data_IF_144668008735
#
_entry.id   IF_144668008735
#
_cell.length_a   1.000
_cell.length_b   1.000
_cell.length_c   1.000
_cell.angle_alpha   90.00
_cell.angle_beta   90.00
_cell.angle_gamma   90.00
#
_symmetry.space_group_name_H-M   'P 1'
#
loop_
_entity.id
_entity.type
_entity.pdbx_description
1 polymer ?
#
# COMPACT_ATOMS: atom_id res chain seq x y z
N UNK A 1 -0.75 -4.39 53.52
CA UNK A 1 -0.96 -3.56 52.21
C UNK A 1 -0.86 -4.31 51.11
N UNK A 2 -1.68 -4.39 49.88
CA UNK A 2 -2.33 -4.94 48.83
C UNK A 2 -1.10 -5.35 48.14
N UNK A 3 -1.42 -6.45 47.46
CA UNK A 3 -0.31 -7.40 46.26
C UNK A 3 -0.87 -6.59 44.70
N UNK A 4 0.12 -5.93 44.39
CA UNK A 4 0.03 -5.56 42.64
C UNK A 4 0.26 -6.53 42.21
N UNK A 5 -0.73 -7.44 41.75
CA UNK A 5 -0.59 -8.11 40.86
C UNK A 5 -1.26 -7.95 39.47
N UNK A 6 -0.38 -7.72 38.62
CA UNK A 6 -0.77 -7.33 37.23
C UNK A 6 -0.34 -8.47 36.29
N UNK A 7 -0.80 -9.02 36.05
CA UNK A 7 -0.58 -10.17 35.09
C UNK A 7 -1.71 -10.61 34.22
N UNK A 8 -2.26 -9.49 33.26
CA UNK A 8 -2.72 -10.37 32.49
C UNK A 8 -2.09 -10.19 30.58
N UNK A 9 -1.96 -10.85 30.27
CA UNK A 9 -2.34 -10.94 28.55
C UNK A 9 -1.35 -10.21 27.68
N UNK A 10 -0.11 -10.67 26.96
CA UNK A 10 -0.08 -10.18 25.72
C UNK A 10 -1.19 -11.05 24.65
N UNK A 11 -1.55 -10.30 24.33
CA UNK A 11 -2.78 -11.14 23.09
C UNK A 11 -1.21 -11.37 22.11
N UNK A 12 -1.27 -12.87 21.99
CA UNK A 12 -0.19 -12.72 21.02
C UNK A 12 -0.94 -12.63 19.91
N UNK A 13 -0.12 -11.64 18.87
CA UNK A 13 -0.57 -11.15 17.47
C UNK A 13 -0.31 -12.78 16.97
N UNK A 14 -1.16 -12.94 16.49
CA UNK A 14 -0.96 -13.80 15.06
C UNK A 14 -0.34 -13.04 14.00
N UNK A 15 1.21 -13.35 13.40
CA UNK A 15 1.49 -13.05 12.30
C UNK A 15 0.36 -13.32 11.31
N UNK A 16 -0.36 -13.17 11.53
CA UNK A 16 -1.14 -12.51 10.14
C UNK A 16 -0.46 -11.42 9.14
N UNK A 17 0.59 -11.89 8.55
CA UNK A 17 1.27 -11.14 7.38
C UNK A 17 0.13 -10.69 6.70
N UNK A 18 -0.78 -9.63 6.86
CA UNK A 18 -1.51 -9.42 5.59
C UNK A 18 -0.71 -8.70 4.87
N UNK A 19 -0.74 -9.82 3.21
CA UNK A 19 -0.08 -9.02 2.46
C UNK A 19 -0.35 -7.86 1.64
N UNK A 20 -0.01 -6.68 1.85
CA UNK A 20 -0.44 -5.42 1.26
C UNK A 20 -0.83 -5.63 0.05
N UNK A 21 -0.80 -6.11 -0.81
CA UNK A 21 -2.04 -6.90 -2.04
C UNK A 21 -2.31 -8.19 -2.04
N UNK A 22 -4.17 -7.80 -1.80
CA UNK A 22 -4.78 -9.62 -1.51
C UNK A 22 -5.21 -9.35 -3.36
N UNK A 23 -5.16 -10.48 -3.77
CA UNK A 23 -5.64 -10.67 -5.17
C UNK A 23 -6.92 -10.88 -5.27
N UNK A 24 -7.84 -10.08 -6.27
CA UNK A 24 -9.16 -10.60 -6.39
C UNK A 24 -9.75 -12.19 -6.60
N UNK A 25 -9.25 -12.79 -6.95
CA UNK A 25 -9.16 -14.12 -7.22
C UNK A 25 -10.08 -14.73 -5.67
N UNK A 26 -9.22 -14.04 -4.86
CA UNK A 26 -10.18 -14.14 -3.74
C UNK A 26 -11.64 -14.18 -3.53
N UNK A 27 -12.02 -13.20 -4.26
CA UNK A 27 -13.70 -13.37 -4.15
C UNK A 27 -14.38 -14.08 -4.70
N UNK A 28 -13.83 -15.50 -4.94
CA UNK A 28 -14.63 -16.81 -5.62
C UNK A 28 -14.67 -17.44 -4.48
N UNK A 29 -13.96 -17.32 -3.37
CA UNK A 29 -14.36 -18.27 -2.39
C UNK A 29 -15.62 -17.57 -1.46
N UNK A 30 -15.89 -16.54 -2.16
CA UNK A 30 -17.01 -15.56 -1.48
C UNK A 30 -18.50 -15.49 -2.22
N UNK A 31 -18.11 -16.37 -3.74
CA UNK A 31 -19.58 -16.72 -4.31
C UNK A 31 -19.49 -15.11 -5.72
N UNK A 32 -18.47 -14.71 -5.87
CA UNK A 32 -18.39 -13.87 -7.18
C UNK A 32 -17.68 -15.01 -8.12
N UNK A 33 -18.56 -14.85 -9.86
CA UNK A 33 -17.87 -15.62 -10.60
C UNK A 33 -16.79 -15.39 -11.24
N UNK A 34 -15.54 -16.48 -11.65
CA UNK A 34 -14.29 -16.73 -12.80
C UNK A 34 -14.91 -15.01 -13.86
N UNK A 35 -16.04 -15.47 -14.37
CA UNK A 35 -16.22 -14.57 -15.78
C UNK A 35 -16.23 -12.77 -15.25
N UNK A 36 -16.78 -12.54 -13.91
CA UNK A 36 -16.89 -11.07 -13.16
C UNK A 36 -15.82 -10.84 -13.62
N UNK A 37 -14.87 -11.46 -12.30
CA UNK A 37 -13.64 -11.21 -11.92
C UNK A 37 -12.75 -10.89 -13.08
N UNK A 38 -12.48 -11.75 -14.41
CA UNK A 38 -12.28 -11.62 -15.55
C UNK A 38 -12.34 -9.85 -16.01
N UNK A 39 -13.64 -9.07 -15.99
CA UNK A 39 -13.93 -7.96 -16.15
C UNK A 39 -13.30 -7.19 -15.48
N UNK A 40 -13.09 -7.36 -13.92
CA UNK A 40 -12.52 -6.25 -13.21
C UNK A 40 -10.76 -6.49 -13.73
N UNK A 41 -10.52 -7.22 -14.11
CA UNK A 41 -9.05 -7.76 -14.66
C UNK A 41 -8.80 -6.60 -15.54
N UNK A 42 -9.80 -6.63 -16.95
CA UNK A 42 -9.62 -6.01 -17.64
C UNK A 42 -9.53 -4.81 -17.61
N UNK A 43 -10.01 -4.11 -16.68
CA UNK A 43 -10.44 -2.84 -16.65
C UNK A 43 -9.01 -1.92 -15.39
N UNK A 44 -8.15 -3.23 -15.06
CA UNK A 44 -7.12 -3.02 -14.82
C UNK A 44 -7.11 -3.15 -12.96
N UNK A 45 -8.44 -3.77 -12.32
CA UNK A 45 -8.81 -3.78 -10.76
C UNK A 45 -8.08 -4.80 -10.76
N UNK A 46 -7.27 -5.09 -10.26
CA UNK A 46 -6.40 -6.56 -9.60
C UNK A 46 -6.30 -6.95 -8.25
N UNK A 47 -6.32 -6.00 -7.37
CA UNK A 47 -6.61 -6.21 -6.05
C UNK A 47 -7.65 -5.81 -5.03
N UNK A 48 -7.90 -6.68 -3.90
CA UNK A 48 -9.46 -6.17 -3.01
C UNK A 48 -9.49 -4.61 -3.05
N UNK A 49 -8.54 -3.95 -2.52
CA UNK A 49 -8.48 -2.69 -2.24
C UNK A 49 -8.29 -2.02 -3.32
N UNK A 50 -8.22 -2.49 -4.39
CA UNK A 50 -8.97 -1.56 -5.62
C UNK A 50 -9.88 -1.77 -6.13
N UNK A 51 -11.04 -2.47 -5.47
CA UNK A 51 -12.45 -2.64 -5.59
C UNK A 51 -12.93 -1.83 -4.29
N UNK A 52 -12.44 -1.32 -3.29
CA UNK A 52 -12.81 -0.55 -2.12
C UNK A 52 -12.44 0.68 -2.59
N UNK A 53 -11.34 1.11 -3.43
CA UNK A 53 -10.68 2.34 -3.57
C UNK A 53 -11.64 2.59 -4.89
N UNK A 54 -12.72 2.14 -6.15
CA UNK A 54 -13.32 2.30 -7.31
C UNK A 54 -14.70 2.84 -6.50
N UNK A 55 -15.09 3.80 -6.88
CA UNK A 55 -16.72 4.29 -6.78
C UNK A 55 -17.73 2.86 -7.68
N UNK A 56 -19.00 3.10 -6.82
CA UNK A 56 -19.80 2.00 -7.16
C UNK A 56 -20.16 2.64 -9.13
N UNK A 57 -20.44 3.81 -9.19
CA UNK A 57 -20.38 4.28 -10.42
C UNK A 57 -19.91 3.62 -11.48
N UNK A 58 -17.91 4.11 -11.36
CA UNK A 58 -17.36 3.34 -12.09
C UNK A 58 -17.11 1.71 -12.32
N UNK A 59 -17.49 1.27 -11.12
CA UNK A 59 -17.83 -0.17 -11.35
C UNK A 59 -18.96 -0.61 -12.52
N UNK A 60 -20.39 0.07 -12.12
CA UNK A 60 -21.22 -0.33 -13.02
C UNK A 60 -20.96 0.30 -14.77
N UNK A 61 -19.72 0.78 -14.81
CA UNK A 61 -19.46 1.19 -16.16
C UNK A 61 -18.83 0.31 -16.91
N UNK A 62 -18.28 -0.72 -16.17
CA UNK A 62 -17.85 -2.03 -16.80
C UNK A 62 -18.32 -3.04 -17.67
N UNK A 63 -18.90 -3.41 -18.41
CA UNK A 63 -19.05 -4.03 -19.45
C UNK A 63 -19.85 -5.15 -18.99
N UNK A 64 -20.78 -5.53 -18.94
CA UNK A 64 -21.29 -6.56 -18.56
C UNK A 64 -21.56 -7.09 -16.94
N UNK A 65 -21.50 -6.40 -15.97
CA UNK A 65 -21.82 -5.93 -14.75
C UNK A 65 -23.22 -4.90 -14.27
N UNK A 66 -24.22 -5.74 -13.69
CA UNK A 66 -25.17 -5.05 -13.47
C UNK A 66 -25.21 -4.64 -12.01
N UNK A 67 -25.83 -3.62 -11.83
CA UNK A 67 -25.48 -3.10 -10.29
C UNK A 67 -25.89 -4.01 -9.19
N UNK A 68 -26.44 -4.87 -9.20
CA UNK A 68 -26.77 -6.08 -8.83
C UNK A 68 -25.56 -6.80 -8.39
N UNK A 69 -24.75 -7.23 -9.72
CA UNK A 69 -23.40 -7.41 -9.22
C UNK A 69 -22.45 -6.82 -8.87
N UNK A 70 -22.23 -5.68 -8.79
CA UNK A 70 -21.32 -4.36 -8.49
C UNK A 70 -21.71 -4.54 -6.90
N UNK A 71 -22.99 -4.62 -6.55
CA UNK A 71 -23.49 -4.74 -4.96
C UNK A 71 -22.62 -6.14 -3.91
N UNK A 72 -22.83 -7.42 -4.87
CA UNK A 72 -22.09 -8.41 -4.35
C UNK A 72 -20.86 -8.31 -4.29
N UNK A 73 -20.19 -7.91 -4.98
CA UNK A 73 -18.26 -7.69 -5.22
C UNK A 73 -18.17 -6.63 -4.34
N UNK A 74 -18.75 -5.59 -3.89
CA UNK A 74 -18.23 -5.19 -2.66
C UNK A 74 -18.90 -5.34 -1.83
N UNK A 75 -20.40 -6.34 -1.45
CA UNK A 75 -19.91 -6.78 -0.10
C UNK A 75 -18.93 -7.71 -0.12
N UNK A 76 -18.84 -8.65 -0.71
CA UNK A 76 -17.61 -9.65 -0.51
C UNK A 76 -16.58 -9.40 -0.55
N UNK A 77 -16.15 -8.17 -0.99
CA UNK A 77 -14.97 -7.14 -0.95
C UNK A 77 -15.03 -6.77 0.68
N UNK A 78 -16.20 -6.26 1.06
CA UNK A 78 -16.48 -5.86 2.78
C UNK A 78 -15.86 -7.18 3.98
N UNK A 79 -16.24 -8.07 2.96
CA UNK A 79 -16.66 -9.33 4.54
C UNK A 79 -14.82 -9.70 4.23
N UNK A 80 -14.00 -9.20 3.40
CA UNK A 80 -12.28 -9.55 3.52
C UNK A 80 -11.50 -8.36 3.83
N UNK A 81 -12.18 -7.07 4.23
CA UNK A 81 -11.42 -5.76 4.46
C UNK A 81 -12.12 -5.27 4.89
N UNK A 82 -12.68 -5.42 6.53
CA UNK A 82 -13.88 -4.62 7.05
C UNK A 82 -13.75 -3.15 7.41
N UNK A 83 -14.61 -2.51 6.63
CA UNK A 83 -14.62 -1.24 6.80
C UNK A 83 -15.23 -0.65 8.19
N UNK A 84 -14.31 0.15 9.15
CA UNK A 84 -14.67 0.11 10.66
C UNK A 84 -13.63 1.31 11.10
N UNK A 85 -13.64 1.89 12.28
CA UNK A 85 -13.22 2.55 12.71
C UNK A 85 -12.09 2.37 13.79
N UNK A 86 -10.56 2.62 13.48
CA UNK A 86 -9.52 1.99 14.25
C UNK A 86 -8.97 2.87 15.09
N UNK A 87 -8.80 2.84 15.82
CA UNK A 87 -8.32 4.13 17.60
C UNK A 87 -6.92 3.97 16.75
N UNK A 88 -6.37 5.04 17.52
CA UNK A 88 -5.43 6.11 16.98
C UNK A 88 -4.02 4.80 17.67
N UNK A 89 -4.38 3.85 18.42
CA UNK A 89 -3.18 3.51 18.82
C UNK A 89 -3.18 2.15 17.50
N UNK A 90 -4.30 1.57 17.85
CA UNK A 90 -4.05 0.39 16.78
C UNK A 90 -3.46 0.98 14.70
N UNK A 91 -4.24 2.04 14.56
CA UNK A 91 -3.61 2.71 13.76
C UNK A 91 -2.01 3.14 13.88
N UNK A 92 -1.37 3.24 14.73
CA UNK A 92 -0.13 3.16 15.22
C UNK A 92 1.25 2.25 14.91
N UNK A 93 -0.05 0.98 15.40
CA UNK A 93 0.45 -0.15 14.92
C UNK A 93 1.24 -0.45 13.87
N UNK A 94 -0.33 -0.43 13.13
CA UNK A 94 -0.62 -0.58 11.15
C UNK A 94 0.74 0.33 10.70
N UNK A 95 0.78 1.46 11.10
CA UNK A 95 1.66 2.34 10.35
C UNK A 95 3.37 1.92 10.64
N UNK A 96 3.73 0.77 11.32
CA UNK A 96 5.06 0.53 11.40
C UNK A 96 5.23 -0.47 10.32
N UNK A 97 4.54 -0.75 9.12
CA UNK A 97 4.84 -1.48 7.86
C UNK A 97 5.75 -0.60 6.92
N UNK A 98 5.25 1.09 7.65
CA UNK A 98 6.18 1.75 6.27
C UNK A 98 7.32 1.80 6.73
N UNK A 99 7.80 2.31 5.35
CA UNK A 99 9.56 1.89 5.14
C UNK A 99 10.07 3.01 4.39
N UNK A 100 11.20 3.43 4.99
CA UNK A 100 12.10 4.69 4.38
C UNK A 100 13.26 4.17 3.03
N UNK A 101 13.37 4.88 2.44
CA UNK A 101 14.26 4.56 1.19
C UNK A 101 15.54 6.03 1.23
N UNK A 102 17.10 5.57 1.48
CA UNK A 102 17.63 6.78 1.57
C UNK A 102 18.07 7.27 0.67
N UNK A 103 18.53 8.65 0.70
CA UNK A 103 18.90 9.66 -0.28
C UNK A 103 20.33 9.33 -1.05
N UNK A 104 20.85 8.79 -0.01
CA UNK A 104 22.44 8.09 -0.13
C UNK A 104 23.21 9.62 0.64
N UNK A 105 22.71 10.55 1.45
CA UNK A 105 23.11 11.44 2.12
C UNK A 105 22.54 11.16 3.71
N UNK A 106 23.44 11.07 4.71
CA UNK A 106 23.47 10.91 6.30
C UNK A 106 22.54 12.31 6.97
N UNK A 107 22.56 13.18 6.32
CA UNK A 107 22.26 14.94 6.59
C UNK A 107 20.50 14.94 5.85
N UNK A 108 21.04 14.43 4.59
CA UNK A 108 19.44 14.47 3.96
C UNK A 108 18.53 13.66 4.31
N UNK A 109 18.99 12.44 4.69
CA UNK A 109 17.82 11.58 5.60
C UNK A 109 17.70 11.96 6.79
N UNK A 110 18.82 12.42 7.61
CA UNK A 110 17.79 13.14 9.03
C UNK A 110 16.84 14.39 8.88
N UNK A 111 17.40 15.07 8.32
CA UNK A 111 16.47 16.17 7.12
C UNK A 111 15.10 15.61 7.21
N UNK A 112 14.73 14.41 6.49
CA UNK A 112 13.75 13.72 6.00
C UNK A 112 12.85 12.80 7.25
N UNK A 113 13.94 12.61 8.21
CA UNK A 113 13.12 12.11 9.03
C UNK A 113 13.30 10.10 9.46
N UNK A 114 14.73 10.01 8.17
CA UNK A 114 14.78 8.65 7.91
C UNK A 114 15.39 8.06 6.06
N UNK A 115 14.91 8.92 5.61
CA UNK A 115 14.58 9.62 3.94
C UNK A 115 13.33 9.51 3.33
N UNK A 116 12.89 9.10 2.06
CA UNK A 116 12.10 9.01 1.56
C UNK A 116 10.96 8.26 2.04
N UNK A 117 9.57 8.34 2.81
CA UNK A 117 8.39 7.77 3.27
C UNK A 117 7.97 6.86 2.36
N UNK A 118 7.41 5.58 2.51
CA UNK A 118 6.57 4.74 1.93
C UNK A 118 5.39 5.22 2.34
N UNK A 119 3.87 4.79 1.32
CA UNK A 119 2.94 5.38 1.26
C UNK A 119 2.22 6.83 1.85
N UNK A 120 3.43 7.64 0.65
CA UNK A 120 3.14 9.18 0.70
C UNK A 120 3.72 9.31 -0.74
N UNK A 121 3.43 10.70 -1.38
CA UNK A 121 4.07 11.32 -2.37
C UNK A 121 4.96 12.36 -2.03
N UNK A 122 6.25 12.10 -2.63
CA UNK A 122 7.12 13.19 -2.10
C UNK A 122 7.40 13.59 -3.22
N UNK A 123 7.41 15.58 -3.42
CA UNK A 123 8.15 16.28 -4.95
C UNK A 123 9.25 17.15 -4.45
N UNK A 124 10.16 17.06 -4.97
CA UNK A 124 11.63 17.73 -5.64
C UNK A 124 11.02 19.13 -6.92
N UNK A 125 11.28 20.46 -6.31
CA UNK A 125 11.64 20.92 -7.10
C UNK A 125 12.51 22.20 -7.02
N UNK A 126 12.83 22.65 -8.03
CA UNK A 126 14.00 23.89 -7.96
C UNK A 126 14.33 23.78 -9.22
N UNK A 127 15.70 25.15 -9.81
CA UNK A 127 15.75 25.63 -11.17
C UNK A 127 16.35 24.22 -11.24
N UNK A 128 16.99 24.67 -12.80
CA UNK A 128 17.61 24.32 -13.83
C UNK A 128 19.07 23.82 -12.64
N UNK A 129 19.43 22.85 -13.41
CA UNK A 129 21.08 22.14 -12.34
C UNK A 129 21.56 21.73 -10.85
N UNK A 130 19.90 22.12 -10.50
CA UNK A 130 19.83 21.84 -8.83
C UNK A 130 20.20 20.08 -8.44
N UNK A 131 20.07 19.47 -8.91
CA UNK A 131 20.15 18.06 -8.92
C UNK A 131 19.46 17.06 -8.79
N UNK A 132 17.96 17.18 -9.36
CA UNK A 132 16.67 16.70 -9.26
C UNK A 132 16.64 15.16 -9.48
N UNK A 133 17.27 15.47 -11.21
CA UNK A 133 17.37 14.09 -12.22
C UNK A 133 18.86 13.48 -11.54
N UNK A 134 19.82 13.52 -10.77
CA UNK A 134 20.63 12.88 -9.68
C UNK A 134 19.93 12.16 -8.89
N UNK A 135 19.27 13.27 -7.80
CA UNK A 135 19.02 12.21 -7.07
C UNK A 135 17.49 11.19 -7.38
N UNK A 136 17.17 11.24 -8.46
CA UNK A 136 16.08 10.11 -8.87
C UNK A 136 17.18 9.32 -9.24
N UNK A 137 18.27 9.48 -10.06
CA UNK A 137 18.86 8.27 -10.44
C UNK A 137 19.43 7.55 -9.14
N UNK A 138 19.62 8.50 -8.21
CA UNK A 138 20.27 7.57 -6.94
C UNK A 138 19.29 6.95 -6.15
N UNK A 139 18.16 7.29 -6.34
CA UNK A 139 17.03 6.51 -5.50
C UNK A 139 16.82 5.03 -6.36
N UNK A 140 17.03 4.99 -7.50
CA UNK A 140 17.25 4.12 -8.37
C UNK A 140 18.10 2.76 -7.65
N UNK A 141 18.50 3.16 -7.22
CA UNK A 141 19.78 2.36 -6.68
C UNK A 141 19.72 2.49 -5.12
N UNK A 142 19.07 3.22 -4.62
CA UNK A 142 19.48 3.09 -3.20
C UNK A 142 18.09 2.21 -2.96
N UNK A 143 16.71 2.02 -3.88
CA UNK A 143 15.46 1.37 -3.20
C UNK A 143 15.87 0.36 -3.75
N UNK A 144 16.94 -0.97 -4.55
CA UNK A 144 17.25 -1.93 -4.71
C UNK A 144 17.64 -3.15 -3.20
N UNK A 145 18.58 -1.69 -2.34
CA UNK A 145 19.53 -2.48 -1.57
C UNK A 145 18.53 -2.55 -0.04
N UNK A 146 19.17 -3.59 0.95
CA UNK A 146 18.59 -3.89 2.32
C UNK A 146 19.08 -2.11 2.77
N UNK A 147 18.05 -2.10 4.00
CA UNK A 147 18.23 -0.08 4.15
C UNK A 147 17.82 -0.71 5.96
N UNK A 148 17.86 0.30 6.40
CA UNK A 148 17.94 0.74 7.80
C UNK A 148 15.82 0.14 8.07
N UNK A 149 15.49 -0.20 9.23
CA UNK A 149 14.24 -0.37 9.64
C UNK A 149 13.62 -1.44 9.03
N UNK A 150 14.42 -2.53 8.54
CA UNK A 150 13.85 -3.96 7.76
C UNK A 150 13.18 -3.93 6.28
N UNK A 151 14.07 -2.76 5.64
CA UNK A 151 13.91 -2.75 4.35
C UNK A 151 14.92 -4.04 3.58
N UNK A 152 13.63 -4.50 2.72
CA UNK A 152 14.53 -5.81 1.77
C UNK A 152 14.99 -5.11 0.26
N UNK A 153 14.64 -3.96 0.03
CA UNK A 153 14.78 -3.45 -1.12
C UNK A 153 13.74 -4.20 -2.27
N UNK A 154 13.49 -3.69 -3.39
CA UNK A 154 12.75 -3.56 -4.45
C UNK A 154 12.88 -3.71 -5.71
N UNK A 155 12.23 -3.71 -6.88
CA UNK A 155 11.85 -3.29 -8.18
C UNK A 155 11.59 -2.13 -8.23
N UNK A 156 11.97 -1.01 -9.37
CA UNK A 156 11.91 0.26 -9.48
C UNK A 156 11.22 0.72 -10.77
N UNK A 157 10.35 1.24 -11.03
CA UNK A 157 9.85 2.16 -12.23
C UNK A 157 9.62 3.38 -12.37
N UNK A 158 10.62 3.72 -13.48
CA UNK A 158 10.80 5.10 -13.59
C UNK A 158 10.21 5.09 -14.94
N UNK A 159 9.48 6.62 -14.92
CA UNK A 159 9.22 7.02 -15.78
C UNK A 159 9.66 8.47 -16.32
N UNK A 160 10.19 8.70 -17.47
CA UNK A 160 10.66 10.04 -18.00
C UNK A 160 10.28 10.49 -19.17
N UNK A 161 9.89 12.09 -18.53
CA UNK A 161 9.11 12.62 -19.66
C UNK A 161 9.99 13.41 -20.55
N UNK A 162 11.43 13.41 -20.31
CA UNK A 162 12.02 14.59 -20.72
C UNK A 162 13.06 14.44 -21.38
N UNK A 163 13.40 12.77 -21.35
CA UNK A 163 14.32 11.89 -22.14
C UNK A 163 15.75 12.37 -21.57
N UNK A 164 16.01 12.60 -20.19
CA UNK A 164 16.84 12.91 -19.36
C UNK A 164 18.02 11.52 -19.46
N UNK A 165 17.23 10.32 -19.95
CA UNK A 165 18.12 8.94 -20.02
C UNK A 165 19.31 8.65 -20.95
#
# INVERSE_FOLDING_TARGET
>A
MKEDQVVLEEPGFQDDEESLFQDIDLLQKYGINVADIKKLKSVGICTIKGIQMTTKRALCNVKGLSEAKVDKIKEAANKLIEPGFLTAFEYSEKRKMVFHITTGSQEFDKLLGGGIESMAITEAFGEFRTGKTQLSHTLCVTAQLPGAGGYSGGKIIFIDTENTL
#
